data_IF_806953273856
#
_entry.id   IF_806953273856
#
_cell.length_a   1.000
_cell.length_b   1.000
_cell.length_c   1.000
_cell.angle_alpha   90.00
_cell.angle_beta   90.00
_cell.angle_gamma   90.00
#
_symmetry.space_group_name_H-M   'P 1'
#
loop_
_entity.id
_entity.type
_entity.pdbx_description
1 polymer ?
#
# COMPACT_ATOMS: atom_id res chain seq x y z
N UNK A 1 65.28 28.11 -9.99
CA UNK A 1 64.08 28.88 -9.20
C UNK A 1 63.49 28.48 -10.60
N UNK A 2 62.49 27.59 -10.52
CA UNK A 2 61.29 27.44 -11.75
C UNK A 2 60.00 26.27 -11.47
N UNK A 3 59.28 26.98 -10.75
CA UNK A 3 58.22 26.32 -10.06
C UNK A 3 57.44 25.82 -11.34
N UNK A 4 57.01 24.57 -11.29
CA UNK A 4 55.61 24.11 -11.95
C UNK A 4 54.64 24.71 -11.64
N UNK A 5 53.70 25.17 -13.01
CA UNK A 5 52.31 25.57 -13.17
C UNK A 5 51.72 24.33 -13.75
N UNK A 6 51.20 23.56 -12.78
CA UNK A 6 50.09 22.69 -12.96
C UNK A 6 49.05 23.15 -13.44
N UNK A 7 48.38 23.14 -14.32
CA UNK A 7 47.06 24.20 -14.68
C UNK A 7 45.70 22.81 -14.06
N UNK A 8 44.99 22.94 -13.17
CA UNK A 8 44.01 22.76 -12.07
C UNK A 8 42.36 22.75 -13.19
N UNK A 9 42.20 21.56 -13.92
CA UNK A 9 41.00 21.72 -14.36
C UNK A 9 40.08 21.82 -13.77
N UNK A 10 38.91 22.53 -14.11
CA UNK A 10 37.74 23.39 -13.07
C UNK A 10 36.84 21.78 -12.38
N UNK A 11 37.07 21.62 -11.37
CA UNK A 11 36.05 20.71 -10.21
C UNK A 11 34.58 21.03 -10.86
N UNK A 12 34.51 19.83 -11.15
CA UNK A 12 32.52 20.10 -11.73
C UNK A 12 31.64 19.99 -10.01
N UNK A 13 31.85 20.81 -9.70
CA UNK A 13 30.66 21.33 -8.18
C UNK A 13 29.41 20.89 -8.81
N UNK A 14 28.95 19.51 -8.22
CA UNK A 14 27.16 19.50 -8.02
C UNK A 14 26.87 20.41 -7.04
N UNK A 15 26.44 21.50 -7.70
CA UNK A 15 25.91 21.83 -6.32
C UNK A 15 24.27 21.41 -6.70
N UNK A 16 24.58 20.38 -5.20
CA UNK A 16 22.93 20.32 -4.84
C UNK A 16 22.27 21.30 -4.48
N UNK A 17 21.35 21.99 -5.39
CA UNK A 17 20.36 23.09 -5.16
C UNK A 17 19.08 22.42 -4.37
N UNK A 18 19.03 22.86 -3.30
CA UNK A 18 17.75 22.52 -2.21
C UNK A 18 16.56 22.60 -2.90
N UNK A 19 15.81 21.90 -2.66
CA UNK A 19 14.15 22.03 -3.68
C UNK A 19 13.61 23.35 -3.25
N UNK A 20 13.37 24.61 -3.45
CA UNK A 20 13.00 25.75 -3.65
C UNK A 20 11.23 26.17 -2.93
N UNK A 21 11.50 26.28 -2.11
CA UNK A 21 9.50 26.56 -1.40
C UNK A 21 8.45 26.85 -2.46
N UNK A 22 8.61 27.62 -3.27
CA UNK A 22 7.97 27.17 -5.17
C UNK A 22 7.40 26.37 -5.61
N UNK A 23 8.56 25.37 -5.53
CA UNK A 23 8.45 23.75 -6.57
C UNK A 23 8.04 23.02 -4.67
N UNK A 24 8.27 23.13 -3.63
CA UNK A 24 7.59 22.31 -2.87
C UNK A 24 6.04 22.65 -2.64
N UNK A 25 5.71 23.44 -2.61
CA UNK A 25 4.38 24.05 -2.74
C UNK A 25 3.60 23.32 -3.75
N UNK A 26 4.58 23.66 -4.99
CA UNK A 26 3.49 22.72 -6.46
C UNK A 26 4.02 21.61 -6.73
N UNK A 27 4.92 20.69 -5.99
CA UNK A 27 5.07 19.22 -5.85
C UNK A 27 3.60 18.93 -4.51
N UNK A 28 3.75 19.57 -3.33
CA UNK A 28 2.82 19.22 -2.07
C UNK A 28 1.17 19.41 -2.90
N UNK A 29 0.77 20.27 -3.96
CA UNK A 29 -0.09 20.60 -3.83
C UNK A 29 -1.05 19.06 -5.31
N UNK A 30 0.28 19.54 -6.29
CA UNK A 30 0.05 17.99 -7.07
C UNK A 30 0.13 16.24 -6.70
N UNK A 31 0.69 16.36 -5.30
CA UNK A 31 0.79 15.24 -4.48
C UNK A 31 -0.66 14.62 -3.80
N UNK A 32 -1.27 16.11 -3.20
CA UNK A 32 -2.21 15.77 -2.77
C UNK A 32 -3.44 15.98 -3.49
N UNK A 33 -3.66 16.81 -4.46
CA UNK A 33 -4.63 16.66 -5.72
C UNK A 33 -4.77 15.20 -6.18
N UNK A 34 -3.91 14.73 -6.51
CA UNK A 34 -3.68 13.35 -7.25
C UNK A 34 -3.92 12.12 -6.21
N UNK A 35 -3.46 12.50 -5.02
CA UNK A 35 -3.40 11.00 -4.11
C UNK A 35 -4.36 11.78 -2.70
N UNK A 36 -4.30 11.97 -2.47
CA UNK A 36 -4.90 12.91 -0.94
C UNK A 36 -4.12 13.29 0.26
N UNK A 37 -2.58 12.71 -0.27
CA UNK A 37 -1.26 12.56 0.78
C UNK A 37 -1.24 14.04 1.08
N UNK A 38 -1.41 14.51 2.24
CA UNK A 38 -0.44 15.55 2.91
C UNK A 38 1.05 16.23 2.53
N UNK A 39 1.52 17.05 2.71
CA UNK A 39 2.81 17.34 2.29
C UNK A 39 2.95 18.65 3.04
N UNK A 40 3.37 18.79 4.37
CA UNK A 40 3.21 20.09 5.45
C UNK A 40 4.49 20.27 4.75
N UNK A 41 5.25 21.59 6.12
CA UNK A 41 6.50 22.09 5.42
C UNK A 41 7.50 21.51 6.22
N UNK A 42 7.09 20.35 7.53
CA UNK A 42 8.22 19.52 7.70
C UNK A 42 8.42 18.50 7.29
N UNK A 43 8.20 17.86 5.83
CA UNK A 43 8.10 16.84 4.95
C UNK A 43 9.01 17.32 3.87
N UNK A 44 9.66 18.27 3.60
CA UNK A 44 10.39 19.85 2.43
C UNK A 44 11.52 18.09 2.22
N UNK A 45 12.37 18.22 3.79
CA UNK A 45 13.77 17.86 3.44
C UNK A 45 13.44 15.96 2.72
N UNK A 46 12.22 15.37 3.46
CA UNK A 46 11.79 13.81 2.98
C UNK A 46 11.41 13.90 1.18
N UNK A 47 11.08 14.84 1.40
CA UNK A 47 10.26 14.62 -0.48
C UNK A 47 11.35 14.85 -1.26
N UNK A 48 12.10 16.12 -0.81
CA UNK A 48 13.56 16.06 -1.64
C UNK A 48 14.21 14.88 -2.02
N UNK A 49 14.58 14.42 -0.78
CA UNK A 49 15.41 12.97 -0.78
C UNK A 49 14.94 11.56 -1.28
N UNK A 50 13.52 11.55 -1.80
CA UNK A 50 12.98 10.42 -2.34
C UNK A 50 12.90 11.00 -3.65
N UNK A 51 12.75 12.02 -4.13
CA UNK A 51 12.46 12.41 -5.39
C UNK A 51 13.93 12.58 -6.12
N UNK A 52 15.29 12.66 -5.23
CA UNK A 52 16.42 12.52 -5.92
C UNK A 52 17.02 11.30 -7.11
N UNK A 53 16.60 10.58 -6.45
CA UNK A 53 16.29 9.09 -7.62
C UNK A 53 15.51 9.44 -8.96
N UNK A 54 14.37 9.98 -9.01
CA UNK A 54 13.64 10.31 -10.10
C UNK A 54 13.93 11.08 -10.93
N UNK A 55 15.15 12.16 -10.57
CA UNK A 55 15.87 13.17 -10.77
C UNK A 55 16.88 12.70 -11.36
N UNK A 56 17.59 11.88 -10.94
CA UNK A 56 19.17 11.43 -11.83
C UNK A 56 18.30 10.70 -12.70
N UNK A 57 17.63 9.81 -12.54
CA UNK A 57 16.87 8.77 -13.26
C UNK A 57 16.09 9.50 -14.75
N UNK A 58 16.17 10.69 -14.74
CA UNK A 58 15.17 11.43 -15.69
C UNK A 58 16.39 12.78 -16.21
N UNK A 59 17.37 12.05 -15.79
CA UNK A 59 18.70 13.00 -16.48
C UNK A 59 18.68 14.76 -16.02
N UNK A 60 18.01 15.05 -15.23
CA UNK A 60 17.95 16.23 -14.82
C UNK A 60 19.22 16.58 -13.77
N UNK A 61 20.14 17.38 -13.38
CA UNK A 61 21.31 17.84 -12.42
C UNK A 61 20.81 18.25 -11.15
N UNK A 62 19.92 18.79 -11.23
CA UNK A 62 19.07 19.74 -9.91
C UNK A 62 17.42 19.11 -9.33
N UNK A 63 16.97 19.20 -8.13
CA UNK A 63 15.50 19.17 -8.02
C UNK A 63 14.60 20.33 -8.71
N UNK A 64 15.18 21.32 -8.56
CA UNK A 64 14.86 22.34 -9.38
C UNK A 64 14.44 22.66 -10.84
N UNK A 65 15.18 21.89 -11.72
CA UNK A 65 14.97 21.90 -13.02
C UNK A 65 13.95 20.22 -13.17
N UNK A 66 14.57 19.29 -12.59
CA UNK A 66 13.26 18.53 -12.72
C UNK A 66 12.07 18.90 -12.44
N UNK A 67 11.67 19.74 -11.22
CA UNK A 67 10.32 20.69 -10.99
C UNK A 67 10.12 21.19 -12.54
N UNK A 68 10.96 21.82 -13.09
CA UNK A 68 10.35 22.81 -14.20
C UNK A 68 10.39 21.96 -14.98
N UNK A 69 11.09 20.81 -15.64
CA UNK A 69 10.74 19.92 -16.42
C UNK A 69 9.16 19.47 -16.45
N UNK A 70 8.88 18.79 -15.40
CA UNK A 70 7.54 18.30 -14.74
C UNK A 70 6.41 19.16 -15.13
N UNK A 71 6.21 20.50 -14.26
CA UNK A 71 5.26 21.36 -14.29
C UNK A 71 4.92 22.47 -15.81
N UNK A 72 6.46 22.80 -16.25
CA UNK A 72 6.64 24.01 -17.04
C UNK A 72 6.82 23.33 -18.55
N UNK A 73 7.69 21.97 -18.20
CA UNK A 73 8.00 21.32 -19.92
C UNK A 73 7.50 19.99 -20.31
N UNK A 74 6.02 19.51 -19.38
CA UNK A 74 5.34 18.94 -19.94
C UNK A 74 5.64 17.09 -19.42
N UNK A 75 6.67 17.16 -18.61
CA UNK A 75 7.07 16.19 -18.06
C UNK A 75 5.93 15.08 -17.19
N UNK A 76 5.34 16.16 -16.56
CA UNK A 76 4.40 15.20 -15.45
C UNK A 76 3.54 13.97 -15.87
N UNK A 77 2.87 13.86 -17.24
CA UNK A 77 2.18 12.26 -17.55
C UNK A 77 3.23 11.39 -17.64
N UNK A 78 4.39 11.61 -18.08
CA UNK A 78 5.62 10.66 -17.95
C UNK A 78 6.09 10.06 -16.63
N UNK A 79 6.04 11.15 -15.60
CA UNK A 79 6.74 10.94 -14.53
C UNK A 79 6.21 10.37 -13.21
N UNK A 80 4.71 10.88 -13.50
CA UNK A 80 3.81 10.92 -12.53
C UNK A 80 3.64 9.47 -11.55
N UNK A 81 4.00 8.09 -12.46
CA UNK A 81 3.90 7.31 -11.39
C UNK A 81 5.34 6.98 -10.63
N UNK A 82 6.37 7.02 -11.50
CA UNK A 82 7.11 7.02 -10.69
C UNK A 82 7.51 8.38 -9.59
N UNK A 83 7.34 8.91 -9.56
CA UNK A 83 6.84 10.34 -8.81
C UNK A 83 6.28 9.50 -7.30
N UNK A 84 4.47 9.54 -7.44
CA UNK A 84 3.86 9.16 -6.83
C UNK A 84 4.17 7.92 -6.25
N UNK A 85 4.84 7.05 -6.51
CA UNK A 85 6.10 5.59 -6.00
C UNK A 85 6.95 5.91 -4.74
N UNK A 86 7.58 6.87 -5.28
CA UNK A 86 8.56 7.62 -4.89
C UNK A 86 7.91 8.70 -3.38
N UNK A 87 6.84 8.90 -3.19
CA UNK A 87 6.29 9.57 -2.10
C UNK A 87 5.43 8.98 -1.48
N UNK A 88 4.79 8.21 -1.55
CA UNK A 88 4.00 6.96 -1.20
C UNK A 88 4.96 6.28 0.05
N UNK A 89 4.36 6.21 1.29
CA UNK A 89 4.74 5.42 2.41
C UNK A 89 4.10 4.16 2.64
N UNK A 90 4.85 3.10 2.00
CA UNK A 90 4.29 1.81 2.19
C UNK A 90 4.61 1.33 2.98
N UNK A 91 4.68 1.20 4.62
CA UNK A 91 5.09 0.56 5.89
C UNK A 91 4.02 -0.06 6.22
N UNK A 92 4.39 -1.56 6.11
CA UNK A 92 3.36 -2.82 6.44
C UNK A 92 4.35 -3.97 6.91
N UNK A 93 3.90 -4.68 7.74
CA UNK A 93 4.23 -6.04 8.26
C UNK A 93 3.57 -7.35 8.48
N UNK A 94 3.76 -8.16 8.18
CA UNK A 94 3.01 -9.50 8.18
C UNK A 94 2.63 -9.40 9.56
N UNK A 95 0.90 -10.16 9.59
CA UNK A 95 -0.02 -10.30 10.90
C UNK A 95 0.22 -9.10 11.77
N UNK A 96 -0.03 -7.49 10.88
CA UNK A 96 -0.29 -6.77 11.69
C UNK A 96 -1.55 -6.24 12.65
N UNK A 97 -1.48 -5.63 13.85
CA UNK A 97 -2.79 -5.78 14.18
C UNK A 97 -3.75 -7.39 14.19
N UNK A 98 -2.89 -8.06 15.07
CA UNK A 98 -3.66 -9.34 14.78
C UNK A 98 -5.01 -10.27 15.31
N UNK A 99 -5.19 -8.95 15.94
CA UNK A 99 -7.15 -8.45 16.74
C UNK A 99 -7.67 -8.95 15.31
N UNK A 100 -7.84 -8.20 14.06
CA UNK A 100 -8.43 -8.14 12.85
C UNK A 100 -8.84 -9.61 12.62
N UNK A 101 -7.65 -10.36 12.73
CA UNK A 101 -7.27 -11.99 12.14
C UNK A 101 -8.12 -12.56 12.73
N UNK A 102 -8.08 -12.39 14.29
CA UNK A 102 -8.87 -13.38 14.82
C UNK A 102 -9.77 -13.15 15.38
N UNK A 103 -11.17 -11.84 14.87
CA UNK A 103 -12.16 -11.39 14.54
C UNK A 103 -12.58 -11.88 13.34
N UNK A 104 -11.75 -12.44 12.52
CA UNK A 104 -12.06 -12.98 10.92
C UNK A 104 -12.24 -14.52 11.08
N UNK A 105 -11.23 -15.35 11.68
CA UNK A 105 -11.60 -16.61 12.40
C UNK A 105 -12.70 -17.13 13.26
N UNK A 106 -13.01 -16.01 14.29
CA UNK A 106 -13.91 -16.36 15.05
C UNK A 106 -15.03 -15.97 15.19
N UNK A 107 -15.49 -15.01 14.30
CA UNK A 107 -17.00 -14.24 13.71
C UNK A 107 -17.22 -14.17 12.37
N UNK A 108 -16.05 -13.72 11.61
CA UNK A 108 -16.27 -12.85 10.22
C UNK A 108 -16.57 -14.29 9.27
N UNK A 109 -15.45 -15.29 8.99
CA UNK A 109 -15.28 -16.23 8.05
C UNK A 109 -16.69 -17.41 8.16
N UNK A 110 -16.93 -18.00 9.63
CA UNK A 110 -18.13 -18.74 9.87
C UNK A 110 -19.42 -17.60 9.59
N UNK A 111 -19.41 -16.49 9.77
CA UNK A 111 -20.49 -16.11 9.46
C UNK A 111 -21.21 -15.57 7.85
N UNK A 112 -19.58 -15.86 6.96
CA UNK A 112 -19.26 -15.47 5.72
C UNK A 112 -20.05 -16.81 4.83
N UNK A 113 -18.90 -17.76 5.52
CA UNK A 113 -19.45 -19.38 5.21
C UNK A 113 -20.89 -19.84 5.10
N UNK A 114 -21.58 -19.55 6.26
CA UNK A 114 -22.81 -19.80 6.43
C UNK A 114 -24.04 -19.08 5.06
N UNK A 115 -23.44 -17.79 4.82
CA UNK A 115 -24.25 -17.09 4.21
C UNK A 115 -23.91 -17.65 2.48
N UNK A 116 -22.64 -17.32 2.45
CA UNK A 116 -22.38 -17.78 1.08
C UNK A 116 -21.54 -18.94 0.83
N UNK A 117 -22.39 -20.26 1.30
CA UNK A 117 -21.83 -21.40 0.92
C UNK A 117 -20.15 -21.97 0.99
N UNK A 118 -19.91 -21.32 1.55
CA UNK A 118 -17.88 -21.51 1.65
C UNK A 118 -17.28 -20.72 0.71
N UNK A 119 -17.68 -19.75 -0.18
CA UNK A 119 -17.22 -19.05 -1.18
C UNK A 119 -17.18 -17.52 -0.13
N UNK A 120 -15.47 -16.81 -0.11
CA UNK A 120 -14.80 -15.85 0.58
C UNK A 120 -14.62 -14.79 -0.58
N UNK A 121 -14.71 -13.29 -0.71
CA UNK A 121 -14.13 -12.26 -1.62
C UNK A 121 -13.65 -11.00 -0.67
N UNK A 122 -12.65 -10.85 -0.80
CA UNK A 122 -11.58 -10.08 0.13
C UNK A 122 -10.78 -8.78 -0.70
N UNK A 123 -11.08 -8.02 -0.02
CA UNK A 123 -10.24 -6.92 -0.55
C UNK A 123 -9.41 -6.37 0.46
N UNK A 124 -8.29 -6.11 0.17
CA UNK A 124 -6.80 -5.20 0.77
C UNK A 124 -7.00 -4.05 0.18
N UNK A 125 -7.56 -3.13 -0.12
CA UNK A 125 -7.72 -1.58 -0.08
C UNK A 125 -6.15 -0.59 0.65
N UNK A 126 -5.63 -1.01 -0.19
CA UNK A 126 -3.90 -0.14 -0.36
C UNK A 126 -3.44 -1.31 0.62
N UNK A 127 -2.84 -2.48 -0.51
CA UNK A 127 -2.18 -3.63 0.26
C UNK A 127 -1.06 -3.77 -0.04
N UNK A 128 0.04 -2.11 -0.02
CA UNK A 128 0.95 -2.02 -0.15
C UNK A 128 2.09 -3.61 -0.98
N UNK A 129 2.84 -3.98 0.03
CA UNK A 129 4.01 -5.45 -0.97
C UNK A 129 3.43 -6.57 -0.66
N UNK A 130 1.78 -6.40 -0.24
CA UNK A 130 0.89 -7.58 -0.21
C UNK A 130 1.00 -8.08 0.86
N UNK A 131 1.73 -7.72 1.96
CA UNK A 131 1.90 -8.33 3.67
C UNK A 131 0.45 -8.76 4.28
N UNK A 132 -0.35 -7.89 4.21
CA UNK A 132 -1.74 -8.11 4.52
C UNK A 132 -2.10 -9.22 3.60
N UNK A 133 -2.73 -9.21 2.61
CA UNK A 133 -3.32 -9.90 1.62
C UNK A 133 -2.72 -11.44 2.16
N UNK A 134 -1.51 -11.81 1.98
CA UNK A 134 -1.05 -12.91 2.35
C UNK A 134 -1.06 -13.38 3.57
N UNK A 135 -1.48 -12.49 4.57
CA UNK A 135 -1.54 -12.98 6.01
C UNK A 135 -3.25 -13.37 6.06
N UNK A 136 -4.15 -12.90 5.70
CA UNK A 136 -5.84 -13.47 5.19
C UNK A 136 -5.19 -14.51 4.53
N UNK A 137 -4.76 -14.63 3.53
CA UNK A 137 -4.40 -15.83 2.72
C UNK A 137 -4.20 -16.98 3.68
N UNK A 138 -3.07 -17.22 4.59
CA UNK A 138 -2.76 -17.93 5.66
C UNK A 138 -4.22 -18.12 6.82
N UNK A 139 -4.67 -16.74 7.44
CA UNK A 139 -5.56 -17.26 7.98
C UNK A 139 -6.66 -17.78 7.77
N UNK A 140 -7.10 -17.88 6.21
CA UNK A 140 -8.16 -18.67 5.58
C UNK A 140 -7.88 -20.08 5.18
N UNK A 141 -6.51 -20.68 4.79
CA UNK A 141 -6.50 -21.75 4.90
C UNK A 141 -6.46 -22.57 6.21
N UNK A 142 -5.71 -21.79 7.00
CA UNK A 142 -5.69 -22.79 8.59
C UNK A 142 -6.97 -22.58 9.09
N UNK A 143 -8.25 -21.53 8.52
CA UNK A 143 -9.80 -21.88 9.05
C UNK A 143 -9.93 -23.11 8.60
N UNK A 144 -9.60 -23.34 7.32
CA UNK A 144 -10.46 -24.21 6.43
C UNK A 144 -9.94 -25.38 7.07
N UNK A 145 -8.53 -25.68 7.43
CA UNK A 145 -7.62 -27.22 7.94
C UNK A 145 -8.35 -27.40 9.26
N UNK A 146 -9.15 -26.34 9.99
CA UNK A 146 -9.32 -26.71 11.49
C UNK A 146 -10.98 -26.87 11.14
N UNK A 147 -11.58 -26.73 10.23
CA UNK A 147 -12.99 -26.51 10.05
C UNK A 147 -13.52 -27.02 8.34
N UNK A 148 -14.57 -26.04 7.49
CA UNK A 148 -14.44 -26.49 6.75
C UNK A 148 -13.40 -26.00 5.62
N UNK A 149 -13.20 -26.51 4.32
CA UNK A 149 -12.41 -25.66 3.35
C UNK A 149 -13.31 -24.60 2.79
N UNK A 150 -12.53 -23.39 2.38
CA UNK A 150 -13.25 -22.49 1.88
C UNK A 150 -12.81 -21.83 0.49
N UNK A 151 -13.67 -21.82 -0.18
CA UNK A 151 -12.86 -21.10 -1.68
C UNK A 151 -12.73 -19.78 -1.70
N UNK A 152 -11.82 -19.05 -1.85
CA UNK A 152 -11.82 -17.73 -1.61
C UNK A 152 -11.05 -16.66 -2.99
N UNK A 153 -11.09 -15.44 -2.88
CA UNK A 153 -9.95 -14.59 -3.70
C UNK A 153 -10.06 -13.31 -3.32
N UNK A 154 -8.81 -13.00 -3.05
CA UNK A 154 -8.39 -11.78 -2.82
C UNK A 154 -7.96 -10.59 -3.52
N UNK A 155 -8.37 -9.65 -3.83
CA UNK A 155 -7.95 -8.65 -4.25
C UNK A 155 -7.25 -7.66 -3.36
N UNK A 156 -5.68 -7.16 -4.10
CA UNK A 156 -4.90 -6.33 -3.60
C UNK A 156 -4.80 -5.32 -4.35
N UNK A 157 -5.04 -3.44 -3.87
CA UNK A 157 -5.44 -2.67 -4.79
C UNK A 157 -3.88 -1.57 -4.01
N UNK A 158 -3.68 -0.84 -4.71
CA UNK A 158 -2.86 -0.05 -4.04
C UNK A 158 -2.25 0.95 -5.35
N UNK A 159 -1.96 2.37 -4.88
CA UNK A 159 -1.55 3.51 -6.00
C UNK A 159 -0.10 3.00 -6.13
N UNK A 160 0.68 2.25 -5.75
CA UNK A 160 1.80 2.57 -6.16
C UNK A 160 2.22 1.01 -7.12
N UNK A 161 2.88 1.22 -7.90
CA UNK A 161 3.34 0.28 -8.64
C UNK A 161 4.35 -0.62 -8.17
N UNK A 162 5.07 0.01 -7.54
CA UNK A 162 6.22 -0.79 -7.03
C UNK A 162 6.19 -1.54 -6.06
N UNK A 163 5.37 -1.18 -5.13
CA UNK A 163 4.61 -2.66 -4.59
C UNK A 163 3.96 -3.46 -4.79
N UNK A 164 3.03 -3.02 -5.70
CA UNK A 164 2.09 -4.04 -6.58
C UNK A 164 3.18 -5.03 -7.10
N UNK A 165 4.01 -4.78 -7.36
CA UNK A 165 4.97 -5.91 -8.26
C UNK A 165 5.55 -6.29 -7.34
N UNK A 166 5.73 -6.27 -5.93
CA UNK A 166 6.32 -6.96 -5.15
C UNK A 166 5.49 -7.58 -4.60
N UNK A 167 4.20 -7.61 -4.00
CA UNK A 167 3.07 -8.19 -4.27
C UNK A 167 2.70 -9.50 -5.19
N UNK A 168 2.79 -9.08 -6.28
CA UNK A 168 2.80 -10.36 -7.32
C UNK A 168 4.16 -11.27 -6.96
N UNK A 169 5.51 -10.76 -6.93
CA UNK A 169 6.58 -11.54 -6.75
C UNK A 169 6.21 -12.59 -5.56
N UNK A 170 5.91 -12.15 -4.06
CA UNK A 170 5.57 -12.61 -3.35
C UNK A 170 7.06 -13.10 -2.59
N UNK A 171 7.63 -12.13 -2.72
CA UNK A 171 9.36 -12.44 -2.32
C UNK A 171 9.50 -11.32 -1.20
N UNK A 172 10.05 -12.15 -0.16
CA UNK A 172 10.45 -11.21 1.09
C UNK A 172 12.00 -11.22 1.98
N UNK A 173 12.35 -10.63 2.22
CA UNK A 173 13.41 -11.10 3.17
C UNK A 173 12.97 -11.31 4.35
N UNK A 174 14.01 -12.67 4.98
CA UNK A 174 13.77 -12.77 6.42
C UNK A 174 13.24 -12.23 7.94
N UNK A 175 13.54 -11.30 7.62
CA UNK A 175 13.19 -10.10 8.50
C UNK A 175 11.78 -9.53 8.35
N UNK A 176 11.18 -9.33 6.76
CA UNK A 176 10.01 -8.96 7.18
C UNK A 176 8.72 -9.87 7.43
N UNK A 177 9.34 -11.54 7.37
CA UNK A 177 8.50 -12.48 7.90
C UNK A 177 9.04 -13.07 9.31
N UNK A 178 9.71 -12.41 9.58
CA UNK A 178 9.92 -12.59 11.31
C UNK A 178 8.59 -12.65 12.30
N UNK A 179 7.47 -11.79 11.84
CA UNK A 179 6.26 -11.36 12.28
C UNK A 179 5.03 -12.59 12.61
N UNK A 180 5.70 -13.69 10.98
CA UNK A 180 4.84 -14.82 11.15
C UNK A 180 5.20 -15.97 11.90
N UNK A 181 4.11 -16.78 12.40
CA UNK A 181 3.96 -17.75 13.34
C UNK A 181 5.08 -18.87 12.39
N UNK A 182 5.64 -19.83 13.29
CA UNK A 182 7.33 -20.61 12.85
C UNK A 182 6.17 -21.62 11.74
N UNK A 183 5.43 -22.61 12.70
CA UNK A 183 4.50 -23.36 11.73
C UNK A 183 3.84 -22.63 10.62
N UNK A 184 3.22 -21.93 10.28
CA UNK A 184 2.79 -21.22 8.72
C UNK A 184 4.13 -21.23 8.22
N UNK A 185 5.49 -20.29 8.64
CA UNK A 185 6.07 -20.01 7.72
C UNK A 185 6.42 -21.33 7.27
N UNK A 186 6.85 -22.90 7.78
CA UNK A 186 6.66 -24.38 7.55
C UNK A 186 6.20 -24.61 5.86
N UNK A 187 4.55 -24.15 6.38
CA UNK A 187 3.51 -24.53 5.40
C UNK A 187 3.71 -23.34 4.19
N UNK A 188 3.73 -22.35 4.28
CA UNK A 188 3.54 -21.23 3.35
C UNK A 188 4.57 -20.81 2.57
N UNK A 189 5.51 -20.66 3.05
CA UNK A 189 7.17 -19.93 2.62
C UNK A 189 7.81 -21.26 2.15
N UNK A 190 8.54 -20.58 0.97
CA UNK A 190 9.44 -21.33 0.31
C UNK A 190 10.84 -20.38 0.13
N UNK A 191 11.66 -21.45 0.69
CA UNK A 191 13.03 -20.39 0.91
C UNK A 191 14.07 -21.27 -0.52
N UNK A 192 14.94 -20.23 -1.00
CA UNK A 192 15.68 -20.42 -1.69
C UNK A 192 16.38 -21.52 -1.59
N UNK A 193 17.25 -22.51 -2.83
CA UNK A 193 18.31 -23.15 -2.73
C UNK A 193 19.40 -22.65 -2.51
N UNK A 194 19.49 -21.57 -2.63
CA UNK A 194 20.96 -20.84 -1.91
C UNK A 194 20.35 -19.91 -1.02
N UNK A 195 21.20 -20.52 0.03
CA UNK A 195 21.16 -20.22 1.65
C UNK A 195 21.37 -18.52 1.56
N UNK A 196 22.44 -18.29 0.81
CA UNK A 196 23.34 -16.64 1.22
C UNK A 196 21.96 -15.80 0.92
N UNK A 197 20.69 -15.98 -0.22
CA UNK A 197 20.06 -15.14 -1.00
C UNK A 197 19.11 -14.11 0.22
N UNK A 198 18.70 -14.78 1.55
CA UNK A 198 18.18 -14.09 2.77
C UNK A 198 17.19 -13.56 2.17
N UNK A 199 16.41 -14.94 1.04
CA UNK A 199 14.58 -14.43 0.94
C UNK A 199 14.35 -15.51 0.89
N UNK A 200 12.73 -15.56 1.15
CA UNK A 200 11.55 -16.47 1.31
C UNK A 200 10.67 -16.24 0.34
N UNK A 201 9.64 -17.03 -0.64
CA UNK A 201 8.91 -16.95 -1.24
C UNK A 201 7.70 -17.47 -0.85
N UNK A 202 6.47 -16.62 -1.02
CA UNK A 202 5.12 -17.07 -0.69
C UNK A 202 4.84 -18.71 -1.74
N UNK A 203 4.05 -19.50 -1.49
CA UNK A 203 4.08 -20.39 -1.89
C UNK A 203 3.00 -19.91 -3.23
N UNK A 204 2.74 -21.13 -4.20
CA UNK A 204 2.03 -20.80 -5.25
C UNK A 204 0.80 -20.84 -5.16
N UNK A 205 0.43 -21.43 -4.16
CA UNK A 205 -1.23 -22.34 -3.71
C UNK A 205 -1.68 -20.51 -3.12
N UNK A 206 -1.11 -19.75 -1.84
CA UNK A 206 -2.04 -18.75 -2.04
C UNK A 206 -1.60 -17.57 -3.01
N UNK A 207 -0.56 -17.80 -3.27
CA UNK A 207 0.07 -16.16 -4.47
C UNK A 207 -0.87 -16.64 -5.84
N UNK A 208 -1.52 -17.97 -6.14
CA UNK A 208 -2.76 -17.50 -7.02
C UNK A 208 -4.40 -17.25 -6.17
N UNK A 209 -4.35 -17.26 -5.31
CA UNK A 209 -5.26 -16.50 -4.36
C UNK A 209 -5.78 -14.87 -4.49
N UNK A 210 -4.33 -14.28 -4.81
CA UNK A 210 -3.99 -12.54 -4.90
C UNK A 210 -4.01 -12.35 -6.29
N UNK A 211 -5.23 -11.34 -7.01
CA UNK A 211 -5.22 -10.96 -7.62
C UNK A 211 -4.97 -9.64 -7.29
N UNK A 212 -3.93 -8.69 -8.06
CA UNK A 212 -3.54 -7.17 -7.43
C UNK A 212 -3.96 -5.79 -8.67
N UNK A 213 -4.27 -4.79 -8.40
CA UNK A 213 -4.28 -4.03 -9.68
C UNK A 213 -4.26 -2.71 -8.85
N UNK A 214 -3.76 -1.96 -9.66
CA UNK A 214 -3.28 -0.25 -9.77
C UNK A 214 -4.72 0.43 -9.51
N UNK A 215 -5.01 1.26 -8.49
CA UNK A 215 -6.30 1.91 -8.07
C UNK A 215 -6.13 2.79 -7.07
N UNK A 216 -6.24 4.30 -7.35
CA UNK A 216 -5.91 5.53 -6.03
C UNK A 216 -7.51 5.18 -5.77
N UNK A 217 -7.29 5.37 -4.46
CA UNK A 217 -8.61 5.97 -3.85
C UNK A 217 -9.40 7.26 -3.88
N UNK A 218 -9.03 7.96 -4.54
CA UNK A 218 -9.12 9.60 -4.19
C UNK A 218 -10.47 9.52 -5.72
N UNK A 219 -10.24 8.36 -6.56
CA UNK A 219 -10.86 8.39 -8.36
C UNK A 219 -12.31 8.17 -7.45
N UNK A 220 -13.33 8.92 -8.60
CA UNK A 220 -14.60 8.59 -7.95
C UNK A 220 -15.65 7.59 -8.46
N UNK A 221 -14.64 6.44 -9.23
CA UNK A 221 -15.72 5.12 -9.30
C UNK A 221 -14.55 4.33 -8.60
N UNK A 222 -14.44 3.38 -8.19
CA UNK A 222 -13.88 2.13 -7.98
C UNK A 222 -13.87 1.29 -8.88
N UNK A 223 -13.24 0.68 -9.97
CA UNK A 223 -13.77 -0.19 -10.95
C UNK A 223 -13.52 -2.14 -10.64
N UNK A 224 -13.93 -2.25 -9.58
CA UNK A 224 -13.34 -3.59 -8.48
C UNK A 224 -15.35 -4.31 -8.79
N UNK A 225 -15.43 -5.04 -8.11
CA UNK A 225 -16.70 -5.78 -7.51
C UNK A 225 -17.59 -5.25 -6.48
N UNK A 226 -18.58 -5.62 -6.48
CA UNK A 226 -19.48 -4.96 -5.08
C UNK A 226 -20.18 -5.63 -4.34
N UNK A 227 -19.50 -6.66 -4.34
CA UNK A 227 -20.08 -8.37 -3.11
C UNK A 227 -18.48 -8.28 -2.31
N UNK A 228 -17.62 -7.83 -2.16
CA UNK A 228 -16.68 -8.03 -1.11
C UNK A 228 -17.40 -8.33 0.06
N UNK A 229 -17.34 -9.52 0.76
CA UNK A 229 -17.26 -9.49 1.94
C UNK A 229 -16.63 -9.40 2.71
N UNK A 230 -15.72 -9.30 2.96
CA UNK A 230 -14.32 -8.55 3.72
C UNK A 230 -13.63 -7.35 2.91
N UNK A 231 -13.61 -6.24 3.59
CA UNK A 231 -12.84 -4.91 3.00
C UNK A 231 -12.07 -4.49 3.69
N UNK A 232 -10.65 -4.59 3.83
CA UNK A 232 -9.68 -3.72 4.66
C UNK A 232 -9.37 -2.35 3.91
N UNK A 233 -9.63 -1.65 4.87
CA UNK A 233 -8.62 0.00 4.91
C UNK A 233 -7.95 0.48 5.92
N UNK A 234 -6.61 -0.25 6.03
CA UNK A 234 -5.94 -0.17 7.56
C UNK A 234 -4.48 1.02 7.14
N UNK A 235 -4.59 2.15 8.18
CA UNK A 235 -3.33 2.68 7.98
C UNK A 235 -3.08 3.52 6.93
N UNK A 236 -4.10 4.03 6.42
CA UNK A 236 -3.99 5.04 4.99
C UNK A 236 -4.97 6.30 5.10
N UNK A 237 -6.21 5.94 5.65
CA UNK A 237 -6.91 7.03 6.50
C UNK A 237 -6.62 7.94 6.76
N UNK A 238 -4.98 7.93 7.31
CA UNK A 238 -4.44 8.64 8.34
C UNK A 238 -3.76 9.70 7.29
N UNK A 239 -3.77 10.01 5.86
CA UNK A 239 -3.30 10.61 5.12
C UNK A 239 -4.24 11.45 4.25
N UNK A 240 -5.12 11.41 4.35
CA UNK A 240 -6.44 12.08 4.06
C UNK A 240 -6.74 13.21 4.75
N UNK A 241 -7.55 14.16 4.53
CA UNK A 241 -8.19 14.83 5.57
C UNK A 241 -9.77 14.61 5.20
N UNK A 242 -10.59 15.32 6.49
CA UNK A 242 -11.98 14.44 6.81
C UNK A 242 -12.80 14.43 5.88
N UNK A 243 -13.17 15.32 4.64
CA UNK A 243 -13.51 14.93 3.60
C UNK A 243 -13.25 14.15 2.45
N UNK A 244 -11.87 13.90 2.55
CA UNK A 244 -11.88 12.58 1.65
C UNK A 244 -11.61 11.53 2.36
N UNK A 245 -11.61 11.39 3.38
CA UNK A 245 -11.99 9.88 4.11
C UNK A 245 -12.99 9.74 4.32
N UNK A 246 -14.23 10.60 4.72
CA UNK A 246 -16.04 10.42 4.04
C UNK A 246 -16.14 9.90 2.53
N UNK A 247 -15.31 10.53 1.82
CA UNK A 247 -15.85 10.18 0.46
C UNK A 247 -15.48 8.28 0.78
N UNK A 248 -13.76 8.61 0.75
CA UNK A 248 -13.54 6.91 0.26
C UNK A 248 -13.87 5.79 1.57
N UNK A 249 -14.40 6.36 2.65
CA UNK A 249 -15.53 5.09 3.54
C UNK A 249 -16.90 5.25 3.18
N UNK A 250 -17.15 6.05 2.10
CA UNK A 250 -18.73 6.00 1.43
C UNK A 250 -18.57 4.70 -0.31
N UNK A 251 -17.35 5.29 -0.89
CA UNK A 251 -17.46 4.40 -1.87
C UNK A 251 -16.85 2.84 -1.48
N UNK A 252 -16.03 2.45 -0.26
CA UNK A 252 -15.68 1.29 0.16
C UNK A 252 -17.27 0.66 0.57
N UNK A 253 -17.82 1.05 1.24
CA UNK A 253 -19.71 0.50 1.60
C UNK A 253 -20.47 0.17 0.55
N UNK A 254 -20.36 1.21 -0.89
CA UNK A 254 -20.79 0.49 -1.79
C UNK A 254 -20.80 -0.83 -2.18
N UNK A 255 -19.54 -0.97 -2.09
CA UNK A 255 -18.35 -2.22 -2.82
C UNK A 255 -18.53 -3.58 -1.28
N UNK A 256 -19.25 -3.30 -0.33
CA UNK A 256 -19.36 -4.55 0.55
C UNK A 256 -20.90 -4.84 0.63
N UNK A 257 -20.76 -6.46 0.23
CA UNK A 257 -21.88 -7.36 0.53
C UNK A 257 -22.82 -6.48 2.12
N UNK A 258 -24.31 -7.35 1.62
CA UNK A 258 -24.88 -7.32 2.76
C UNK A 258 -24.09 -8.28 3.66
N UNK A 259 -24.18 -8.00 5.07
CA UNK A 259 -23.93 -8.51 6.22
C UNK A 259 -21.91 -8.51 5.87
N UNK A 260 -21.48 -8.14 5.13
CA UNK A 260 -19.70 -8.06 4.75
C UNK A 260 -19.27 -6.92 5.95
N UNK A 261 -18.21 -7.06 5.69
CA UNK A 261 -17.24 -6.76 7.26
C UNK A 261 -16.28 -5.28 7.05
N UNK A 262 -16.18 -3.85 7.24
CA UNK A 262 -15.25 -3.20 6.85
C UNK A 262 -14.43 -3.08 7.56
N UNK A 263 -12.76 -3.14 7.65
CA UNK A 263 -12.07 -3.22 8.68
C UNK A 263 -10.86 -2.02 8.47
N UNK A 264 -10.68 -1.26 9.44
CA UNK A 264 -9.88 -0.38 9.71
C UNK A 264 -8.98 -0.79 10.45
N UNK A 265 -7.72 0.31 10.48
CA UNK A 265 -6.76 0.15 11.39
C UNK A 265 -6.62 1.14 12.29
N UNK A 266 -5.97 0.70 13.71
CA UNK A 266 -6.81 0.95 15.04
C UNK A 266 -6.17 2.74 15.53
N UNK A 267 -6.23 3.39 14.95
CA UNK A 267 -5.91 4.46 14.94
C UNK A 267 -7.14 5.52 13.88
N UNK A 268 -8.01 4.50 13.25
CA UNK A 268 -8.94 5.29 11.91
C UNK A 268 -10.25 4.60 12.67
N UNK A 269 -11.30 5.69 12.14
CA UNK A 269 -12.45 5.31 12.86
C UNK A 269 -13.19 6.36 11.48
N UNK A 270 -14.67 6.00 12.06
CA UNK A 270 -15.52 6.15 11.01
C UNK A 270 -16.84 7.31 11.66
N UNK A 271 -16.45 7.59 12.72
CA UNK A 271 -17.21 9.32 13.75
C UNK A 271 -17.08 10.04 12.67
N UNK A 272 -18.62 10.69 12.60
CA UNK A 272 -18.57 11.84 12.28
C UNK A 272 -19.17 11.63 10.04
N UNK A 273 -18.79 10.63 10.38
CA UNK A 273 -19.33 10.03 8.63
C UNK A 273 -20.56 9.02 8.94
N UNK A 274 -21.70 9.23 8.25
CA UNK A 274 -22.99 8.62 7.96
C UNK A 274 -22.31 7.74 6.97
N UNK A 275 -22.33 6.09 7.65
CA UNK A 275 -22.28 5.23 6.56
C UNK A 275 -23.10 4.00 6.73
N UNK A 276 -23.19 3.24 5.77
CA UNK A 276 -24.70 2.37 6.04
C UNK A 276 -23.64 0.94 6.76
N UNK A 277 -23.47 1.06 8.00
CA UNK A 277 -22.71 0.17 8.90
C UNK A 277 -22.75 0.04 9.82
N UNK A 278 -22.46 -0.66 10.95
CA UNK A 278 -23.08 -0.86 12.42
C UNK A 278 -21.82 -1.50 12.94
N UNK A 279 -20.65 -0.90 14.25
CA UNK A 279 -20.33 -1.45 14.88
C UNK A 279 -20.21 -3.11 15.28
N UNK A 280 -18.79 -3.50 15.05
CA UNK A 280 -18.84 -5.63 15.44
C UNK A 280 -17.92 -5.60 16.06
N UNK A 281 -16.79 -5.15 15.84
CA UNK A 281 -15.98 -4.98 16.74
C UNK A 281 -14.67 -4.23 17.00
N UNK A 282 -13.68 -3.70 17.56
CA UNK A 282 -13.00 -3.10 17.81
C UNK A 282 -12.41 -2.57 16.24
N UNK A 283 -12.71 -1.56 15.62
CA UNK A 283 -11.86 -0.78 14.28
C UNK A 283 -12.86 -1.60 13.64
N UNK A 284 -13.76 -2.44 13.29
CA UNK A 284 -14.91 -3.88 12.49
C UNK A 284 -15.91 -3.33 12.47
N UNK A 285 -16.67 -3.14 11.04
CA UNK A 285 -17.82 -2.51 11.27
C UNK A 285 -18.78 -3.30 10.03
N UNK A 286 -19.64 -3.76 10.44
CA UNK A 286 -20.53 -4.74 9.32
C UNK A 286 -21.61 -4.02 9.02
N UNK A 287 -21.59 -4.25 7.52
CA UNK A 287 -23.09 -3.78 6.71
C UNK A 287 -24.34 -4.67 6.53
N UNK A 288 -25.33 -3.99 7.00
CA UNK A 288 -26.41 -4.76 7.55
C UNK A 288 -27.21 -5.48 6.51
#
# INVERSE_FOLDING_TARGET
MSNLAVQTAPESGTSTEALSLRNFNRLGQFIHDYSGIRMPPSKRTMLEGRLRRCMRESGHVSINDYCAYLFDGGGLDRERVRLLDAVTTNKTDFFREPQHFEFLTEVGLPAIAKRRGGKVKIWSAACSIGAEAYTTAMVIEEFGRQSKRLDYSILGTDLSTQVLSQAVAGRYSEQMIAPVPRDLRARYLMRSRDPKRGEVRIVPALRARLSVARMNLMDEQYPVDNDFDVIFLRNVLIYFDKPTQAKVLKNLCEHLAPGGYLILGHSESIVGVDLPVRPAAHTVFQRP
#
